data_IF_197918169389
#
_entry.id   IF_197918169389
#
_cell.length_a   1.000
_cell.length_b   1.000
_cell.length_c   1.000
_cell.angle_alpha   90.00
_cell.angle_beta   90.00
_cell.angle_gamma   90.00
#
_symmetry.space_group_name_H-M   'P 1'
#
loop_
_entity.id
_entity.type
_entity.pdbx_description
1 polymer ?
#
# COMPACT_ATOMS: atom_id res chain seq x y z
N UNK A 1 -14.53 3.15 20.96
CA UNK A 1 -14.08 2.61 19.73
C UNK A 1 -14.15 3.78 18.46
N UNK A 2 -13.38 4.74 18.02
CA UNK A 2 -13.80 5.45 16.73
C UNK A 2 -13.27 4.53 15.55
N UNK A 3 -14.17 5.08 14.11
CA UNK A 3 -13.55 4.73 12.73
C UNK A 3 -12.97 5.72 12.74
N UNK A 4 -11.59 5.77 12.40
CA UNK A 4 -10.94 6.36 11.82
C UNK A 4 -10.58 7.17 10.80
N UNK A 5 -10.71 5.63 9.48
CA UNK A 5 -10.90 6.29 8.12
C UNK A 5 -11.53 4.88 7.55
N UNK A 6 -12.54 4.93 6.67
CA UNK A 6 -12.70 3.83 5.64
C UNK A 6 -12.46 4.34 3.76
N UNK A 7 -11.24 3.70 4.04
CA UNK A 7 -10.27 3.96 2.48
C UNK A 7 -10.89 3.08 1.17
N UNK A 8 -10.53 2.68 0.23
CA UNK A 8 -11.42 2.06 -0.79
C UNK A 8 -11.41 0.40 -0.57
N UNK A 9 -10.11 0.14 -0.02
CA UNK A 9 -10.66 -1.49 0.34
C UNK A 9 -10.22 -1.59 2.01
N UNK A 10 -10.18 -0.81 2.62
CA UNK A 10 -9.90 -1.41 4.37
C UNK A 10 -10.62 -0.30 5.20
N UNK A 11 -11.26 -0.60 6.39
CA UNK A 11 -11.19 -0.01 7.54
C UNK A 11 -10.58 0.29 8.57
N UNK A 12 -10.51 1.18 9.39
CA UNK A 12 -9.51 1.75 9.75
C UNK A 12 -10.11 2.22 11.15
N UNK A 13 -9.83 1.48 12.39
CA UNK A 13 -10.63 1.62 13.92
C UNK A 13 -9.12 2.32 14.66
N UNK A 14 -9.47 3.51 15.43
CA UNK A 14 -8.75 3.99 16.37
C UNK A 14 -9.08 3.60 17.45
N UNK A 15 -8.15 2.73 18.61
CA UNK A 15 -8.37 1.84 19.37
C UNK A 15 -8.21 3.33 20.64
N UNK A 16 -7.29 4.47 20.36
CA UNK A 16 -7.08 5.76 21.25
C UNK A 16 -6.03 5.85 22.47
N UNK A 17 -5.01 4.22 22.37
CA UNK A 17 -4.48 3.61 23.41
C UNK A 17 -2.74 3.87 22.41
N UNK A 18 -2.72 3.88 21.28
CA UNK A 18 -1.67 4.19 20.27
C UNK A 18 -1.62 3.03 19.41
N UNK A 19 -2.58 1.80 19.34
CA UNK A 19 -3.23 1.20 18.36
C UNK A 19 -4.13 1.23 17.72
N UNK A 20 -4.54 0.45 16.48
CA UNK A 20 -5.72 0.64 15.66
C UNK A 20 -5.55 -0.42 14.87
N UNK A 21 -6.83 -0.92 15.03
CA UNK A 21 -7.19 -2.11 13.74
C UNK A 21 -7.78 -1.82 12.59
N UNK A 22 -7.01 -2.59 11.73
CA UNK A 22 -7.24 -2.63 10.28
C UNK A 22 -7.82 -4.01 9.67
N UNK A 23 -9.29 -3.45 8.87
CA UNK A 23 -9.66 -4.68 8.53
C UNK A 23 -9.79 -4.70 7.23
N UNK A 24 -9.45 -5.28 6.36
CA UNK A 24 -9.21 -5.98 4.83
C UNK A 24 -10.44 -6.29 4.15
N UNK A 25 -11.31 -5.76 3.62
CA UNK A 25 -12.53 -5.94 3.22
C UNK A 25 -12.58 -6.57 1.73
N UNK A 26 -13.47 -7.12 1.15
CA UNK A 26 -13.67 -7.77 -0.12
C UNK A 26 -13.84 -6.96 -1.58
N UNK A 27 -14.01 -5.91 -0.69
CA UNK A 27 -14.31 -4.84 -2.16
C UNK A 27 -13.09 -4.58 -3.26
N UNK A 28 -13.28 -4.25 -4.30
CA UNK A 28 -12.14 -3.78 -5.49
C UNK A 28 -12.42 -2.60 -5.89
N UNK A 29 -11.47 -1.81 -6.44
CA UNK A 29 -11.61 -0.60 -6.71
C UNK A 29 -10.43 -0.68 -8.02
N UNK A 30 -11.12 0.00 -9.17
CA UNK A 30 -10.15 0.07 -10.22
C UNK A 30 -10.36 1.91 -10.83
N UNK A 31 -9.88 2.63 -11.28
CA UNK A 31 -9.72 4.14 -11.80
C UNK A 31 -10.06 5.04 -10.44
N UNK A 32 -9.92 4.07 -9.58
CA UNK A 32 -10.31 5.10 -8.04
C UNK A 32 -12.11 4.86 -7.82
N UNK A 33 -12.54 4.34 -8.81
CA UNK A 33 -13.99 3.91 -8.25
C UNK A 33 -13.92 2.52 -7.41
N UNK A 34 -14.67 2.79 -6.15
CA UNK A 34 -14.71 1.43 -5.60
C UNK A 34 -16.01 0.63 -6.70
N UNK A 35 -15.65 -0.57 -7.21
CA UNK A 35 -16.57 -1.38 -7.76
C UNK A 35 -17.55 -1.81 -7.44
N UNK A 36 -19.22 -1.90 -7.32
CA UNK A 36 -20.48 -2.17 -6.90
C UNK A 36 -19.96 -3.85 -5.93
N UNK A 37 -19.56 -4.75 -6.87
CA UNK A 37 -18.88 -6.18 -6.91
C UNK A 37 -17.81 -6.64 -5.80
N UNK A 38 -18.14 -7.25 -5.56
CA UNK A 38 -16.85 -7.20 -4.17
C UNK A 38 -16.70 -9.14 -5.13
N UNK A 39 -15.27 -9.24 -4.35
CA UNK A 39 -14.31 -10.19 -5.15
C UNK A 39 -14.52 -11.62 -3.47
N UNK A 40 -15.17 -12.20 -3.08
CA UNK A 40 -15.07 -13.18 -2.01
C UNK A 40 -13.64 -13.66 -1.75
N UNK A 41 -13.39 -13.28 -0.34
CA UNK A 41 -12.36 -13.25 0.50
C UNK A 41 -10.87 -13.22 -0.33
N UNK A 42 -11.24 -11.81 -0.51
CA UNK A 42 -10.01 -11.05 -1.60
C UNK A 42 -9.86 -10.51 -0.26
N UNK A 43 -10.16 -10.16 1.22
CA UNK A 43 -9.47 -9.13 2.22
C UNK A 43 -8.81 -10.41 2.73
N UNK A 44 -9.28 -11.62 2.81
CA UNK A 44 -8.62 -12.36 3.36
C UNK A 44 -7.51 -12.73 3.00
N UNK A 45 -7.28 -13.42 1.52
CA UNK A 45 -5.98 -13.47 0.49
C UNK A 45 -4.91 -11.94 0.87
N UNK A 46 -5.55 -11.45 0.74
CA UNK A 46 -4.74 -10.10 0.77
C UNK A 46 -3.85 -9.59 2.20
N UNK A 47 -4.85 -9.97 3.26
CA UNK A 47 -4.37 -9.45 4.70
C UNK A 47 -3.33 -11.08 4.67
N UNK A 48 -3.74 -11.76 4.22
CA UNK A 48 -2.62 -13.75 4.58
C UNK A 48 -1.32 -12.90 3.72
N UNK A 49 -1.42 -11.99 2.67
CA UNK A 49 0.05 -11.84 1.94
C UNK A 49 0.78 -10.60 2.66
N UNK A 50 0.03 -9.88 2.95
CA UNK A 50 0.24 -8.43 4.25
C UNK A 50 1.20 -9.30 5.56
N UNK A 51 0.62 -10.59 5.81
CA UNK A 51 0.86 -10.88 7.14
C UNK A 51 2.38 -11.85 6.90
N UNK A 52 2.65 -12.13 5.70
CA UNK A 52 3.41 -12.93 5.17
C UNK A 52 4.67 -12.49 4.93
N UNK A 53 4.82 -10.58 4.49
CA UNK A 53 5.53 -9.84 3.81
C UNK A 53 6.24 -9.48 5.51
N UNK A 54 5.19 -9.36 5.96
CA UNK A 54 5.67 -8.37 7.70
C UNK A 54 6.73 -9.48 8.26
N UNK A 55 6.14 -10.30 8.37
CA UNK A 55 6.61 -11.56 9.40
C UNK A 55 8.26 -11.91 8.21
N UNK A 56 8.50 -12.06 7.19
CA UNK A 56 9.38 -12.26 6.47
C UNK A 56 10.79 -11.03 6.01
N UNK A 57 10.35 -9.99 6.63
CA UNK A 57 11.36 -8.67 6.03
C UNK A 57 11.18 -8.37 7.30
N UNK A 58 10.93 -8.36 8.96
CA UNK A 58 11.10 -8.04 9.96
C UNK A 58 12.56 -7.87 10.89
N UNK A 59 13.69 -8.77 9.70
CA UNK A 59 14.73 -8.61 10.48
C UNK A 59 15.22 -7.69 9.42
N UNK A 60 14.85 -7.32 8.21
CA UNK A 60 15.50 -6.33 7.40
C UNK A 60 15.11 -4.70 7.61
N UNK A 61 13.91 -4.86 8.23
CA UNK A 61 13.25 -3.29 8.96
C UNK A 61 11.69 -3.75 9.75
N UNK A 62 11.76 -2.75 10.81
CA UNK A 62 10.66 -2.70 11.50
C UNK A 62 9.09 -2.14 10.91
N UNK A 63 8.10 -2.78 11.18
CA UNK A 63 7.04 -2.77 10.82
C UNK A 63 6.04 -2.49 12.02
N UNK A 64 5.01 -2.10 11.65
CA UNK A 64 3.84 -1.75 12.69
C UNK A 64 2.81 -2.61 13.12
N UNK A 65 3.10 -3.81 12.71
CA UNK A 65 2.39 -4.99 12.81
C UNK A 65 2.33 -5.41 14.54
N UNK A 66 1.41 -6.18 15.12
CA UNK A 66 1.48 -6.27 16.37
C UNK A 66 0.90 -7.80 16.19
N UNK A 67 -0.28 -8.04 15.79
CA UNK A 67 -0.82 -9.06 15.82
C UNK A 67 -2.01 -9.58 14.79
N UNK A 68 -2.13 -10.28 14.05
CA UNK A 68 -3.10 -11.00 12.91
C UNK A 68 -3.85 -11.85 14.16
N UNK A 69 -4.14 -12.43 15.41
CA UNK A 69 -4.53 -13.28 16.10
C UNK A 69 -5.97 -12.61 16.42
N UNK A 70 -7.23 -13.25 16.13
CA UNK A 70 -8.61 -12.51 16.50
C UNK A 70 -8.74 -12.48 18.31
N UNK A 71 -8.26 -13.09 19.02
CA UNK A 71 -8.16 -13.19 20.39
C UNK A 71 -7.11 -11.87 20.95
N UNK A 72 -6.77 -11.56 20.50
CA UNK A 72 -5.69 -10.12 20.27
C UNK A 72 -6.25 -8.83 20.10
N UNK A 73 -7.45 -8.93 19.66
CA UNK A 73 -8.17 -8.16 18.78
C UNK A 73 -9.18 -7.55 20.31
N UNK A 74 -9.54 -6.29 20.24
CA UNK A 74 -10.95 -5.96 20.72
C UNK A 74 -11.94 -6.64 20.73
N UNK A 75 -12.98 -6.51 21.77
CA UNK A 75 -13.92 -7.57 21.75
C UNK A 75 -14.97 -7.82 20.26
N UNK A 76 -15.26 -6.55 20.13
CA UNK A 76 -16.37 -6.35 18.75
C UNK A 76 -15.48 -6.93 17.20
N UNK A 77 -14.09 -7.05 17.28
CA UNK A 77 -13.62 -7.84 16.09
C UNK A 77 -13.66 -9.17 16.35
N UNK A 78 -13.83 -9.89 17.52
CA UNK A 78 -13.40 -11.51 18.03
C UNK A 78 -14.31 -12.26 17.40
N UNK A 79 -14.87 -12.12 16.38
CA UNK A 79 -16.05 -12.15 15.52
C UNK A 79 -15.55 -12.96 13.94
N UNK A 80 -16.57 -13.92 13.70
CA UNK A 80 -16.19 -15.28 12.56
C UNK A 80 -15.73 -14.03 11.07
N UNK A 81 -16.73 -12.80 11.55
CA UNK A 81 -16.63 -12.40 9.88
C UNK A 81 -15.27 -11.26 9.73
N UNK A 82 -14.59 -10.97 10.86
CA UNK A 82 -13.36 -10.41 10.76
C UNK A 82 -12.17 -11.52 10.55
N UNK A 83 -12.28 -12.78 11.26
CA UNK A 83 -10.90 -14.01 10.77
C UNK A 83 -10.59 -13.82 9.42
N UNK A 84 -9.10 -14.12 9.60
CA UNK A 84 -8.42 -13.70 8.73
C UNK A 84 -7.91 -12.37 7.89
N UNK A 85 -8.75 -11.69 7.79
CA UNK A 85 -9.06 -10.07 7.25
C UNK A 85 -8.72 -9.01 8.06
N UNK A 86 -7.94 -9.17 9.37
CA UNK A 86 -8.33 -7.76 10.61
C UNK A 86 -6.68 -7.96 11.26
N UNK A 87 -6.11 -7.32 11.38
CA UNK A 87 -4.51 -6.76 11.64
C UNK A 87 -4.84 -5.93 13.13
N UNK A 88 -4.16 -5.91 14.03
CA UNK A 88 -3.66 -5.05 15.41
C UNK A 88 -2.49 -4.51 15.12
N UNK A 89 -2.39 -2.96 14.71
CA UNK A 89 -1.04 -2.24 14.56
C UNK A 89 -0.79 -1.09 15.56
N UNK A 90 0.65 -0.66 15.57
CA UNK A 90 0.98 0.44 15.92
C UNK A 90 0.18 0.92 15.27
N UNK A 91 -0.37 2.46 15.77
CA UNK A 91 -0.46 3.66 15.00
C UNK A 91 1.04 4.19 15.19
N UNK A 92 0.73 5.16 13.93
CA UNK A 92 2.37 5.83 13.26
C UNK A 92 1.90 7.24 12.13
N UNK A 93 2.56 7.57 12.66
CA UNK A 93 2.93 8.74 11.32
C UNK A 93 2.90 8.42 10.17
N UNK A 94 1.74 8.88 9.31
CA UNK A 94 1.84 8.47 8.10
C UNK A 94 2.71 9.62 7.74
N UNK A 95 3.93 9.30 6.66
CA UNK A 95 4.65 10.06 5.70
C UNK A 95 3.40 10.07 4.33
N UNK A 96 3.57 11.51 3.71
CA UNK A 96 2.24 11.77 2.71
C UNK A 96 3.25 11.64 1.43
N UNK A 97 3.74 10.35 1.24
CA UNK A 97 4.34 10.26 -0.01
C UNK A 97 3.87 8.57 -0.18
N UNK A 98 3.94 8.31 -1.49
CA UNK A 98 3.86 6.51 -1.70
C UNK A 98 5.37 6.92 -2.11
N UNK A 99 5.84 5.78 -1.99
CA UNK A 99 7.74 5.17 -2.28
C UNK A 99 7.71 4.43 -3.02
N UNK A 100 7.50 4.16 -4.40
CA UNK A 100 7.40 2.84 -5.12
C UNK A 100 9.19 2.48 -5.73
N UNK A 101 9.66 1.44 -5.67
CA UNK A 101 10.71 1.12 -6.33
C UNK A 101 10.15 -0.08 -7.62
N UNK A 102 10.28 0.19 -8.49
CA UNK A 102 10.98 -0.28 -9.70
C UNK A 102 11.21 -0.55 -10.00
N UNK A 103 11.76 -1.86 -10.39
CA UNK A 103 12.60 -3.09 -10.57
C UNK A 103 12.35 -3.63 -12.81
N UNK A 104 11.09 -2.82 -12.88
CA UNK A 104 11.17 -2.90 -14.44
C UNK A 104 10.38 -1.84 -15.31
N UNK A 105 10.53 -1.79 -16.59
CA UNK A 105 10.53 -0.71 -17.20
C UNK A 105 8.93 -0.51 -17.53
N UNK A 106 7.93 0.51 -16.82
CA UNK A 106 6.64 -0.02 -17.22
C UNK A 106 5.85 0.97 -16.62
N UNK A 107 4.08 1.10 -17.28
CA UNK A 107 3.56 2.36 -16.40
C UNK A 107 3.90 4.13 -17.16
N UNK A 108 4.00 4.78 -16.26
CA UNK A 108 4.20 5.94 -16.29
C UNK A 108 5.40 6.56 -16.80
N UNK A 109 6.15 5.67 -16.14
CA UNK A 109 7.71 5.75 -16.92
C UNK A 109 8.12 5.08 -18.26
N UNK A 110 7.15 4.07 -18.62
CA UNK A 110 7.64 3.85 -19.94
C UNK A 110 7.03 4.50 -21.09
N UNK A 111 6.27 5.11 -20.42
CA UNK A 111 5.38 6.06 -21.51
C UNK A 111 5.83 7.47 -21.53
N UNK A 112 6.75 7.67 -20.34
CA UNK A 112 7.54 9.29 -20.17
C UNK A 112 8.98 8.49 -21.59
N UNK A 113 10.05 7.69 -21.55
CA UNK A 113 10.70 6.63 -21.78
C UNK A 113 10.34 6.87 -23.18
N UNK A 114 9.50 6.29 -23.79
CA UNK A 114 8.98 6.19 -25.41
C UNK A 114 8.52 7.41 -25.67
N UNK A 115 8.65 9.15 -25.12
CA UNK A 115 8.70 10.56 -25.67
C UNK A 115 10.07 11.12 -25.47
N UNK A 116 11.09 10.34 -25.15
CA UNK A 116 12.05 10.92 -24.80
C UNK A 116 12.62 11.64 -23.80
N UNK A 117 11.33 11.68 -22.83
CA UNK A 117 11.60 12.59 -21.93
C UNK A 117 11.99 11.58 -20.12
N UNK A 118 12.94 12.71 -19.49
CA UNK A 118 13.49 11.86 -18.04
C UNK A 118 12.12 11.80 -17.18
N UNK A 119 12.36 10.28 -16.41
CA UNK A 119 11.54 10.04 -15.58
C UNK A 119 11.83 10.53 -14.12
N UNK A 120 10.99 11.45 -13.56
CA UNK A 120 11.73 11.92 -12.27
C UNK A 120 13.63 12.05 -11.89
N UNK A 121 13.70 12.67 -12.82
CA UNK A 121 15.25 12.66 -13.18
C UNK A 121 16.30 11.51 -13.75
N UNK A 122 15.29 10.63 -13.83
CA UNK A 122 16.02 9.31 -14.40
C UNK A 122 16.24 9.69 -15.89
N UNK A 123 17.69 9.50 -16.45
CA UNK A 123 17.58 9.58 -18.36
C UNK A 123 18.38 7.60 -18.41
N UNK A 124 17.63 7.26 -19.39
CA UNK A 124 17.62 5.85 -19.73
C UNK A 124 18.63 5.67 -21.26
N UNK A 125 19.77 5.35 -21.08
CA UNK A 125 20.51 5.62 -22.37
C UNK A 125 20.90 4.09 -23.15
N UNK A 126 20.11 2.96 -22.25
CA UNK A 126 19.84 1.74 -22.77
C UNK A 126 18.31 1.98 -23.70
N UNK A 127 18.54 1.39 -24.50
CA UNK A 127 16.71 1.14 -25.31
C UNK A 127 16.37 -0.17 -24.19
N UNK A 128 14.99 0.19 -24.06
CA UNK A 128 14.19 -0.60 -23.29
C UNK A 128 13.22 -1.39 -23.55
N UNK A 129 12.47 -1.98 -23.83
CA UNK A 129 10.97 -2.67 -24.48
C UNK A 129 10.21 -2.43 -22.97
N UNK A 130 8.59 -2.67 -23.01
CA UNK A 130 7.49 -2.29 -22.31
C UNK A 130 7.49 -3.18 -21.34
N UNK A 131 7.90 -3.49 -20.03
CA UNK A 131 8.19 -4.56 -18.80
C UNK A 131 9.61 -5.20 -19.17
N UNK A 132 10.84 -4.32 -19.53
CA UNK A 132 11.80 -5.23 -19.39
C UNK A 132 12.57 -4.79 -17.99
N UNK A 133 13.28 -5.65 -17.51
CA UNK A 133 14.24 -5.48 -15.94
C UNK A 133 15.07 -4.25 -16.38
N UNK A 134 15.06 -3.50 -15.18
CA UNK A 134 15.84 -2.75 -15.06
C UNK A 134 16.91 -3.34 -14.45
N UNK A 135 18.00 -2.48 -14.84
CA UNK A 135 20.04 -2.82 -14.95
C UNK A 135 19.80 -2.70 -12.86
N UNK A 136 18.73 -1.64 -12.49
CA UNK A 136 19.04 -1.32 -11.36
C UNK A 136 17.26 -1.23 -10.82
N UNK A 137 17.21 -1.23 -9.94
CA UNK A 137 16.13 -0.53 -9.25
C UNK A 137 15.83 0.42 -8.99
N UNK A 138 15.13 1.61 -9.40
CA UNK A 138 14.70 3.21 -8.74
C UNK A 138 13.71 3.13 -8.18
N UNK A 139 13.72 4.13 -7.58
CA UNK A 139 12.94 4.73 -6.48
C UNK A 139 12.08 5.76 -7.29
N UNK A 140 11.16 5.65 -7.35
CA UNK A 140 9.97 6.92 -8.09
C UNK A 140 8.63 7.04 -7.48
N UNK A 141 9.23 8.35 -6.17
CA UNK A 141 8.02 8.65 -5.60
C UNK A 141 6.80 9.30 -6.00
N UNK A 142 5.50 9.54 -5.11
CA UNK A 142 4.79 10.47 -5.76
C UNK A 142 3.99 11.08 -4.60
N UNK A 143 3.33 11.95 -4.30
CA UNK A 143 2.60 12.96 -3.11
C UNK A 143 1.25 11.72 -2.69
N UNK A 144 0.98 11.77 -1.65
CA UNK A 144 -0.40 11.18 -1.28
C UNK A 144 -0.90 12.29 -1.21
N UNK A 145 -1.93 12.43 -2.64
CA UNK A 145 -2.83 13.60 -2.89
C UNK A 145 -4.40 13.21 -1.97
N UNK A 146 -5.03 14.34 -0.89
CA UNK A 146 -6.01 14.35 -0.02
C UNK A 146 -7.04 14.25 -0.83
N UNK A 147 -6.77 15.20 -2.17
CA UNK A 147 -8.05 15.04 -3.11
C UNK A 147 -7.13 15.31 -4.80
N UNK A 148 -7.71 14.82 -5.66
CA UNK A 148 -7.45 14.27 -7.51
C UNK A 148 -6.32 13.31 -7.44
N UNK A 149 -4.96 13.29 -8.42
CA UNK A 149 -4.62 12.26 -8.63
C UNK A 149 -2.97 12.36 -7.68
N UNK A 150 -2.58 11.27 -7.06
CA UNK A 150 -1.08 11.28 -6.47
C UNK A 150 0.00 12.18 -8.18
N UNK A 151 0.70 13.05 -7.74
CA UNK A 151 1.83 13.80 -8.75
C UNK A 151 3.32 13.06 -8.38
N UNK A 152 3.05 12.68 -9.75
CA UNK A 152 5.26 12.21 -9.08
C UNK A 152 6.06 12.96 -9.04
N UNK A 153 7.12 12.92 -7.87
CA UNK A 153 8.03 14.27 -7.38
C UNK A 153 9.50 13.14 -7.21
N UNK A 154 10.38 13.99 -7.50
CA UNK A 154 11.73 13.69 -7.28
C UNK A 154 12.11 13.18 -5.43
N UNK A 155 13.32 12.09 -5.35
CA UNK A 155 13.45 11.91 -4.06
C UNK A 155 14.23 13.19 -3.21
N UNK A 156 14.33 14.14 -3.73
CA UNK A 156 14.85 15.60 -3.40
C UNK A 156 13.60 16.56 -2.77
N UNK A 157 12.63 16.31 -3.81
CA UNK A 157 11.81 17.00 -3.36
C UNK A 157 10.57 16.65 -1.87
N UNK A 158 11.29 15.30 -1.55
CA UNK A 158 10.52 14.32 -0.62
C UNK A 158 12.18 15.25 1.13
N UNK A 159 12.90 15.70 0.81
CA UNK A 159 13.58 16.03 1.79
C UNK A 159 13.22 17.48 2.52
#
# INVERSE_FOLDING_TARGET
>A
MKKYASGKVREVYDLEDGRMVIVTTDRISAFDVILPTMITDKGKVLNALANFWFDYTKDIVKNHMISSDLKDMPAEFQKPEFAGRTILVKKLKMIPYEVIVRGYMFGSMYEAYKKGEPFLGHKFEKEYQQAEKLDEPIVTPSTKAAEGHDINVTLDYMK
#
